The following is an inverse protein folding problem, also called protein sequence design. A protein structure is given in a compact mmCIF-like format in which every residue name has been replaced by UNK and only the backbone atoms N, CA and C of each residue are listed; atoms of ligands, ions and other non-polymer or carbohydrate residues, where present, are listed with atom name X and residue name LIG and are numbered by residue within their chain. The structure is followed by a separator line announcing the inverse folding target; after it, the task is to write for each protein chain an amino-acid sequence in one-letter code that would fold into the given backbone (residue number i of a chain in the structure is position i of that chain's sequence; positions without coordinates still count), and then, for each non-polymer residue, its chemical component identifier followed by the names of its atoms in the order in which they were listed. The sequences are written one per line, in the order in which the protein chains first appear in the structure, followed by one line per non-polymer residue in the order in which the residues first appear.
data_IF_272408991950
#
_entry.id   IF_272408991950
#
_cell.length_a   1.000
_cell.length_b   1.000
_cell.length_c   1.000
_cell.angle_alpha   90.00
_cell.angle_beta   90.00
_cell.angle_gamma   90.00
#
_symmetry.space_group_name_H-M   'P 1'
#
loop_
_entity.id
_entity.type
_entity.pdbx_description
1 polymer ?
#
# COMPACT_ATOMS: atom_id res chain seq x y z
N UNK A 1 1.98 -16.21 11.18
CA UNK A 1 2.89 -17.10 11.07
C UNK A 1 3.74 -18.06 10.00
N UNK A 2 3.54 -17.08 9.05
CA UNK A 2 3.86 -17.76 7.54
C UNK A 2 5.29 -17.26 7.24
N UNK A 3 5.76 -15.87 7.17
CA UNK A 3 7.02 -15.44 6.87
C UNK A 3 8.28 -15.43 7.83
N UNK A 4 7.90 -15.90 8.97
CA UNK A 4 9.60 -16.41 9.84
C UNK A 4 9.98 -17.91 9.14
N UNK A 5 8.91 -18.80 8.25
CA UNK A 5 9.87 -19.92 7.65
C UNK A 5 10.71 -19.66 6.51
N UNK A 6 9.07 -18.46 5.55
CA UNK A 6 9.76 -18.00 4.72
C UNK A 6 11.60 -17.67 4.24
N UNK A 7 11.77 -16.76 5.79
CA UNK A 7 13.11 -16.86 6.18
C UNK A 7 13.75 -17.79 6.68
N UNK A 8 13.90 -19.16 6.49
CA UNK A 8 14.43 -20.37 6.07
C UNK A 8 14.92 -20.16 5.29
N UNK A 9 14.40 -20.27 3.88
CA UNK A 9 14.37 -20.26 2.44
C UNK A 9 16.03 -19.96 2.26
N UNK A 10 16.83 -20.69 1.44
CA UNK A 10 17.56 -20.39 0.71
C UNK A 10 17.48 -19.12 -0.44
N UNK A 11 18.17 -18.03 -0.24
CA UNK A 11 17.88 -16.82 -0.99
C UNK A 11 18.21 -17.28 -2.06
N UNK A 12 18.57 -18.50 -3.08
CA UNK A 12 18.81 -18.77 -4.26
C UNK A 12 17.31 -19.13 -5.08
N UNK A 13 16.42 -19.30 -4.22
CA UNK A 13 15.09 -19.57 -4.60
C UNK A 13 14.57 -18.27 -4.99
N UNK A 14 14.86 -17.61 -4.71
CA UNK A 14 13.90 -16.09 -5.17
C UNK A 14 14.39 -15.99 -6.58
N UNK A 15 15.82 -15.94 -6.77
CA UNK A 15 15.89 -15.83 -8.22
C UNK A 15 15.37 -16.80 -9.55
N UNK A 16 14.53 -17.36 -9.10
CA UNK A 16 13.31 -17.86 -9.92
C UNK A 16 11.70 -17.09 -9.28
N UNK A 17 11.88 -16.49 -8.84
CA UNK A 17 10.44 -15.86 -8.30
C UNK A 17 9.36 -15.19 -9.53
N UNK A 18 10.56 -14.31 -10.96
CA UNK A 18 10.02 -13.25 -11.87
C UNK A 18 9.51 -14.37 -12.66
N UNK A 19 10.24 -16.29 -12.64
CA UNK A 19 9.15 -17.06 -13.63
C UNK A 19 8.44 -17.99 -12.93
N UNK A 20 8.15 -17.66 -11.60
CA UNK A 20 6.57 -18.54 -10.72
C UNK A 20 5.31 -18.18 -11.40
N UNK A 21 5.25 -16.73 -12.28
CA UNK A 21 4.23 -16.40 -12.87
C UNK A 21 3.68 -17.04 -14.00
N UNK A 22 4.48 -17.62 -14.58
CA UNK A 22 4.47 -18.95 -15.66
C UNK A 22 3.86 -20.58 -15.18
N UNK A 23 4.12 -20.66 -13.47
CA UNK A 23 3.91 -21.85 -12.86
C UNK A 23 2.95 -21.51 -11.53
N UNK A 24 3.06 -20.41 -11.06
CA UNK A 24 2.47 -20.40 -9.53
C UNK A 24 1.21 -19.63 -9.90
N UNK A 25 0.23 -20.59 -8.99
CA UNK A 25 -1.14 -20.07 -8.73
C UNK A 25 -1.16 -19.08 -7.57
N UNK A 26 0.10 -18.32 -7.05
CA UNK A 26 0.05 -17.36 -5.95
C UNK A 26 -0.23 -15.97 -6.55
N UNK A 27 0.57 -15.58 -7.82
CA UNK A 27 0.04 -14.30 -8.17
C UNK A 27 -1.52 -14.58 -8.41
N UNK A 28 -2.06 -15.53 -8.85
CA UNK A 28 -3.61 -15.61 -9.47
C UNK A 28 -3.98 -15.89 -7.52
N UNK A 29 -3.49 -16.20 -6.53
CA UNK A 29 -4.39 -16.19 -5.37
C UNK A 29 -3.99 -14.33 -5.02
N UNK A 30 -3.16 -13.62 -5.01
CA UNK A 30 -3.76 -12.02 -4.59
C UNK A 30 -4.56 -11.75 -5.67
N UNK A 31 -4.08 -11.37 -6.95
CA UNK A 31 -5.20 -11.11 -7.51
C UNK A 31 -6.35 -11.79 -7.68
N UNK A 32 -6.56 -12.91 -7.64
CA UNK A 32 -8.15 -13.64 -7.69
C UNK A 32 -8.99 -13.15 -6.43
N UNK A 33 -7.89 -13.15 -5.63
CA UNK A 33 -8.87 -12.43 -3.96
C UNK A 33 -9.16 -11.17 -4.15
N UNK A 34 -8.25 -10.26 -5.07
CA UNK A 34 -8.68 -8.87 -5.86
C UNK A 34 -9.95 -8.95 -6.52
N UNK A 35 -9.92 -9.91 -7.13
CA UNK A 35 -10.92 -10.67 -8.21
C UNK A 35 -11.82 -11.13 -7.41
N UNK A 36 -11.96 -11.82 -6.36
CA UNK A 36 -13.18 -12.27 -5.35
C UNK A 36 -13.75 -11.03 -4.57
N UNK A 37 -12.85 -9.99 -4.13
CA UNK A 37 -13.59 -8.84 -3.76
C UNK A 37 -14.55 -8.52 -5.06
N UNK A 38 -14.14 -8.63 -6.52
CA UNK A 38 -15.53 -8.66 -7.36
C UNK A 38 -16.31 -9.65 -7.16
N UNK A 39 -17.80 -9.61 -6.99
CA UNK A 39 -18.30 -10.84 -6.79
C UNK A 39 -17.99 -12.16 -7.23
N UNK A 40 -17.30 -13.28 -7.70
CA UNK A 40 -17.88 -14.45 -7.90
C UNK A 40 -18.39 -15.23 -6.89
N UNK A 41 -19.29 -16.17 -6.54
CA UNK A 41 -20.38 -16.75 -5.20
C UNK A 41 -19.57 -17.78 -4.77
N UNK A 42 -18.32 -17.55 -3.92
CA UNK A 42 -18.21 -18.96 -3.02
C UNK A 42 -17.69 -18.27 -1.60
N UNK A 43 -18.45 -18.07 -0.24
CA UNK A 43 -17.93 -17.96 0.75
C UNK A 43 -17.42 -16.83 1.08
N UNK A 44 -18.10 -16.00 1.21
CA UNK A 44 -17.16 -14.67 2.00
C UNK A 44 -18.02 -14.15 3.33
N UNK A 45 -17.37 -13.94 4.64
CA UNK A 45 -18.44 -13.86 6.25
C UNK A 45 -19.07 -13.07 5.39
N UNK A 46 -20.36 -12.82 6.42
CA UNK A 46 -21.79 -11.74 6.37
C UNK A 46 -21.46 -10.50 6.28
N UNK A 47 -20.58 -9.86 6.81
CA UNK A 47 -19.96 -8.08 7.04
C UNK A 47 -19.12 -7.90 6.09
N UNK A 48 -18.37 -8.67 5.39
CA UNK A 48 -17.31 -8.43 4.54
C UNK A 48 -18.37 -8.21 3.47
N UNK A 49 -19.13 -9.21 3.16
CA UNK A 49 -20.42 -9.28 1.89
C UNK A 49 -20.77 -7.95 1.62
N UNK A 50 -21.36 -7.30 2.85
CA UNK A 50 -22.44 -6.33 3.01
C UNK A 50 -21.35 -4.91 1.79
N UNK A 51 -19.70 -4.55 2.35
CA UNK A 51 -19.30 -3.40 1.79
C UNK A 51 -18.82 -3.76 0.78
N UNK A 52 -18.70 -4.91 -0.09
CA UNK A 52 -17.97 -5.32 -1.00
C UNK A 52 -19.55 -5.09 -1.63
N UNK A 53 -21.06 -5.28 -1.56
CA UNK A 53 -22.39 -4.96 -2.18
C UNK A 53 -22.24 -3.33 -2.39
N UNK A 54 -22.30 -2.37 -0.90
CA UNK A 54 -22.27 -0.93 -0.83
C UNK A 54 -21.07 -0.29 -1.90
N UNK A 55 -19.68 -1.00 -1.79
CA UNK A 55 -18.69 -0.11 -2.70
C UNK A 55 -19.31 -0.41 -4.08
N UNK A 56 -19.54 -2.03 -4.34
CA UNK A 56 -20.21 -2.17 -5.53
C UNK A 56 -21.65 -1.26 -6.42
N UNK A 57 -22.70 -1.19 -4.97
CA UNK A 57 -23.84 0.11 -5.17
C UNK A 57 -23.28 1.52 -5.75
N UNK A 58 -22.29 1.92 -4.73
CA UNK A 58 -21.62 3.16 -5.32
C UNK A 58 -20.70 3.46 -6.51
N UNK A 59 -19.65 2.37 -6.75
CA UNK A 59 -19.40 1.88 -8.03
C UNK A 59 -20.14 2.28 -9.59
N UNK A 60 -21.37 1.42 -9.41
CA UNK A 60 -22.16 1.23 -10.47
C UNK A 60 -23.08 2.50 -10.51
N UNK A 61 -24.04 3.20 -9.43
CA UNK A 61 -24.51 4.35 -9.46
C UNK A 61 -23.80 5.83 -9.40
N UNK A 62 -22.95 5.96 -9.24
CA UNK A 62 -21.90 6.75 -8.56
C UNK A 62 -21.10 7.67 -9.97
N UNK A 63 -20.23 6.25 -10.00
CA UNK A 63 -19.29 5.87 -11.28
C UNK A 63 -19.41 5.16 -12.72
N UNK A 64 -20.76 4.56 -12.49
CA UNK A 64 -20.85 3.83 -13.79
C UNK A 64 -20.34 2.75 -14.44
N UNK A 65 -19.58 2.17 -13.01
CA UNK A 65 -18.40 1.35 -13.54
C UNK A 65 -19.14 -0.40 -13.77
N UNK A 66 -19.60 -0.73 -14.16
CA UNK A 66 -20.32 -2.00 -14.33
C UNK A 66 -19.36 -3.31 -14.00
N UNK A 67 -20.13 -4.04 -13.50
CA UNK A 67 -19.06 -5.42 -12.71
C UNK A 67 -17.83 -6.04 -13.98
N UNK A 68 -19.03 -5.93 -14.85
CA UNK A 68 -18.41 -6.73 -15.98
C UNK A 68 -17.41 -5.78 -16.55
N UNK A 69 -17.39 -4.74 -16.86
CA UNK A 69 -16.20 -3.55 -17.31
C UNK A 69 -15.04 -4.18 -16.10
N UNK A 70 -15.31 -3.47 -14.75
CA UNK A 70 -14.25 -4.45 -13.98
C UNK A 70 -13.45 -5.51 -13.98
N UNK A 71 -14.06 -6.44 -14.23
CA UNK A 71 -13.69 -7.75 -13.98
C UNK A 71 -13.01 -7.58 -15.43
N UNK A 72 -13.46 -7.53 -16.77
CA UNK A 72 -12.26 -7.20 -17.56
C UNK A 72 -11.47 -6.92 -17.79
N UNK A 73 -11.46 -5.30 -17.09
CA UNK A 73 -10.20 -4.31 -16.73
C UNK A 73 -9.03 -5.02 -15.75
N UNK A 74 -9.55 -5.78 -15.15
CA UNK A 74 -8.74 -6.39 -14.24
C UNK A 74 -8.10 -7.69 -14.53
N UNK A 75 -9.00 -8.46 -15.73
CA UNK A 75 -7.96 -9.16 -16.42
C UNK A 75 -7.29 -8.75 -17.71
N UNK A 76 -7.48 -7.89 -18.26
CA UNK A 76 -6.82 -7.14 -19.23
C UNK A 76 -5.29 -6.67 -18.05
N UNK A 77 -5.52 -6.13 -17.30
CA UNK A 77 -4.16 -5.47 -16.70
C UNK A 77 -3.60 -6.67 -15.99
N UNK A 78 -3.95 -8.05 -15.46
CA UNK A 78 -3.36 -8.71 -15.22
C UNK A 78 -2.29 -9.27 -16.42
N UNK A 79 -3.22 -9.92 -17.02
CA UNK A 79 -2.60 -10.22 -18.96
C UNK A 79 -1.23 -9.42 -19.51
N UNK A 80 -1.84 -7.86 -19.04
CA UNK A 80 -0.76 -7.05 -19.42
C UNK A 80 0.48 -7.24 -18.00
N UNK A 81 0.35 -7.03 -17.04
CA UNK A 81 1.26 -6.88 -16.02
C UNK A 81 2.07 -8.34 -16.15
N UNK A 82 1.53 -9.60 -16.55
CA UNK A 82 1.79 -10.85 -16.96
C UNK A 82 3.41 -11.20 -17.94
N UNK A 83 2.88 -10.25 -18.74
CA UNK A 83 3.42 -9.88 -20.13
C UNK A 83 4.95 -9.34 -19.99
N UNK A 84 4.71 -8.33 -18.82
CA UNK A 84 5.77 -7.48 -18.49
C UNK A 84 7.24 -8.04 -18.38
N UNK A 85 8.67 -7.93 -18.00
CA UNK A 85 9.30 -8.23 -17.94
C UNK A 85 9.17 -7.94 -16.00
N UNK A 86 8.76 -8.95 -15.51
CA UNK A 86 8.89 -9.27 -14.02
C UNK A 86 10.22 -9.68 -13.45
N UNK A 87 11.20 -9.58 -13.72
CA UNK A 87 12.40 -9.72 -13.45
C UNK A 87 12.52 -8.49 -11.64
N UNK A 88 12.18 -7.81 -11.61
CA UNK A 88 11.77 -7.02 -10.34
C UNK A 88 11.18 -7.58 -9.34
N UNK A 89 10.15 -8.75 -9.47
CA UNK A 89 9.74 -9.33 -8.60
C UNK A 89 10.85 -10.55 -7.98
N UNK A 90 11.68 -10.94 -8.64
CA UNK A 90 13.01 -11.80 -7.75
C UNK A 90 13.45 -10.57 -6.69
N UNK A 91 13.64 -9.22 -6.82
CA UNK A 91 13.95 -8.41 -5.97
C UNK A 91 12.76 -8.23 -4.63
N UNK A 92 11.91 -8.12 -5.09
CA UNK A 92 11.15 -7.39 -4.16
C UNK A 92 10.54 -8.62 -3.45
N UNK A 93 10.45 -10.11 -3.78
CA UNK A 93 10.51 -11.16 -2.86
C UNK A 93 11.43 -11.01 -1.76
N UNK A 94 12.69 -11.29 -2.38
CA UNK A 94 13.82 -10.78 -1.53
C UNK A 94 13.81 -9.61 -0.62
N UNK A 95 12.97 -8.46 -0.84
CA UNK A 95 12.83 -7.75 0.16
C UNK A 95 11.76 -8.22 0.86
N UNK A 96 10.77 -8.69 0.63
CA UNK A 96 9.82 -9.28 1.84
C UNK A 96 10.43 -9.83 2.67
N UNK A 97 11.16 -10.77 2.34
CA UNK A 97 12.06 -11.92 3.54
C UNK A 97 13.17 -11.07 3.92
N UNK A 98 13.38 -10.01 3.49
CA UNK A 98 14.45 -9.62 4.75
C UNK A 98 15.76 -10.25 4.19
N UNK A 99 15.81 -10.49 2.64
CA UNK A 99 17.41 -11.63 2.70
C UNK A 99 18.07 -11.48 1.87
N UNK A 100 18.32 -9.82 1.32
CA UNK A 100 19.21 -9.06 0.76
C UNK A 100 20.60 -8.71 1.54
N UNK A 101 21.86 -8.48 1.30
CA UNK A 101 22.71 -7.85 1.82
C UNK A 101 22.45 -7.27 3.20
N UNK A 102 23.46 -7.10 4.38
CA UNK A 102 23.56 -5.89 5.12
C UNK A 102 23.38 -4.47 4.61
N UNK A 103 21.91 -3.67 5.12
CA UNK A 103 21.84 -2.95 4.30
C UNK A 103 20.99 -2.66 2.63
N UNK A 104 20.04 -3.82 2.28
CA UNK A 104 19.65 -4.05 1.45
C UNK A 104 18.39 -3.12 1.61
N UNK A 105 17.72 -2.45 2.29
CA UNK A 105 16.96 -1.55 2.55
C UNK A 105 17.35 -0.13 2.91
N UNK A 106 18.33 -0.20 3.33
CA UNK A 106 19.03 1.37 3.36
C UNK A 106 18.83 2.09 4.27
N UNK A 107 18.37 2.86 3.86
CA UNK A 107 18.05 3.62 5.68
C UNK A 107 16.36 2.86 6.20
N UNK A 108 15.87 2.30 5.07
CA UNK A 108 14.47 1.81 5.01
C UNK A 108 14.58 0.26 6.24
N UNK A 109 16.18 -0.40 6.76
CA UNK A 109 16.42 -0.92 7.86
C UNK A 109 15.84 -0.62 8.80
N UNK A 110 16.30 0.79 9.17
CA UNK A 110 15.44 1.49 10.59
C UNK A 110 14.70 2.62 9.37
N UNK A 111 13.36 2.25 10.11
CA UNK A 111 12.35 3.59 9.65
C UNK A 111 12.16 4.19 10.23
N UNK A 112 12.67 4.87 11.40
CA UNK A 112 12.64 5.95 12.59
C UNK A 112 13.79 6.78 12.01
N UNK A 113 15.04 6.16 11.76
CA UNK A 113 16.03 6.58 10.93
C UNK A 113 15.80 7.42 9.66
N UNK A 114 14.81 6.28 8.80
CA UNK A 114 14.68 6.96 7.17
C UNK A 114 13.96 8.46 7.51
N UNK A 115 12.62 8.08 8.70
CA UNK A 115 11.86 9.68 8.66
C UNK A 115 12.88 10.71 9.38
N UNK A 116 13.66 10.74 10.08
CA UNK A 116 14.71 11.82 10.46
C UNK A 116 15.48 12.46 9.17
N UNK A 117 15.90 11.29 8.01
CA UNK A 117 16.88 11.46 7.26
C UNK A 117 15.81 12.58 6.40
N UNK A 118 14.27 12.00 6.05
CA UNK A 118 13.20 13.11 4.80
C UNK A 118 12.72 14.23 5.60
N UNK A 119 12.82 14.39 6.96
CA UNK A 119 12.48 15.54 7.71
C UNK A 119 13.29 16.35 7.05
N UNK A 120 15.13 16.04 7.45
CA UNK A 120 16.29 16.98 7.31
C UNK A 120 16.23 17.44 5.98
N UNK A 121 16.41 16.41 5.11
CA UNK A 121 16.09 17.27 3.66
C UNK A 121 14.86 18.04 3.23
N UNK A 122 13.02 17.58 4.10
CA UNK A 122 12.84 18.87 3.50
C UNK A 122 13.17 19.84 4.07
N UNK A 123 13.48 20.19 5.72
CA UNK A 123 13.81 21.50 6.06
C UNK A 123 14.97 22.22 4.81
N UNK A 124 15.90 21.30 4.78
CA UNK A 124 16.98 21.99 3.64
C UNK A 124 16.21 22.39 2.73
N UNK A 125 15.15 21.92 1.49
CA UNK A 125 14.45 22.11 1.01
C UNK A 125 14.06 23.45 0.79
N UNK A 126 13.41 23.54 2.00
CA UNK A 126 12.55 24.52 2.64
C UNK A 126 13.70 26.39 2.66
N UNK A 127 14.70 25.92 3.07
CA UNK A 127 15.54 26.68 3.49
C UNK A 127 16.03 27.44 2.11
N UNK A 128 16.28 26.73 1.23
CA UNK A 128 16.80 26.59 -0.26
C UNK A 128 15.64 27.56 -1.20
N UNK A 129 14.16 27.27 -1.31
CA UNK A 129 13.00 27.76 -1.67
C UNK A 129 12.81 29.25 -0.93
N UNK A 130 13.59 30.04 0.27
CA UNK A 130 13.69 31.51 0.99
C UNK A 130 12.21 31.61 1.96
N UNK A 131 11.42 31.93 2.59
CA UNK A 131 11.31 32.54 3.70
C UNK A 131 9.79 32.53 4.22
N UNK A 132 9.61 31.90 2.83
CA UNK A 132 7.86 31.32 3.18
C UNK A 132 7.57 30.78 3.60
N UNK A 133 6.53 30.20 4.38
CA UNK A 133 5.84 28.73 5.20
C UNK A 133 5.10 28.08 3.87
N UNK A 134 6.62 27.22 3.66
CA UNK A 134 6.64 26.26 2.46
C UNK A 134 5.37 25.47 3.18
N UNK A 135 4.88 24.54 2.13
CA UNK A 135 3.92 23.60 2.37
C UNK A 135 4.80 22.61 2.92
N UNK A 136 3.90 22.01 3.66
CA UNK A 136 4.24 20.17 4.78
C UNK A 136 4.63 19.33 3.58
N UNK A 137 5.16 18.49 3.79
CA UNK A 137 5.28 17.52 3.02
C UNK A 137 4.06 16.84 3.57
N UNK A 138 2.72 16.17 2.90
CA UNK A 138 1.63 15.61 3.49
C UNK A 138 2.18 13.96 3.08
N UNK A 139 1.74 13.29 4.25
CA UNK A 139 2.10 11.81 4.08
C UNK A 139 -0.03 11.14 4.33
N UNK A 140 -0.33 10.55 3.92
CA UNK A 140 -1.66 10.06 4.04
C UNK A 140 -1.57 8.58 4.18
N UNK A 141 -1.49 8.06 5.51
CA UNK A 141 -1.36 6.56 5.84
C UNK A 141 -2.80 5.87 5.76
N UNK A 142 -3.30 4.60 5.05
CA UNK A 142 -5.01 4.03 5.43
C UNK A 142 -4.23 2.69 5.98
N UNK A 143 -5.03 2.80 7.25
CA UNK A 143 -4.92 0.59 7.35
C UNK A 143 -6.15 -0.09 6.91
N UNK A 144 -6.27 -1.10 7.61
CA UNK A 144 -7.39 -1.60 7.32
C UNK A 144 -8.05 -1.90 8.94
N UNK A 145 -9.27 -2.19 9.39
CA UNK A 145 -9.24 -2.27 10.84
C UNK A 145 -8.93 -4.02 11.06
N UNK A 146 -9.19 -5.06 10.03
CA UNK A 146 -8.64 -6.44 10.35
C UNK A 146 -8.06 -6.40 9.48
N UNK A 147 -6.35 -6.10 9.85
CA UNK A 147 -5.09 -6.49 8.94
C UNK A 147 -4.70 -7.59 9.98
N UNK A 148 -4.73 -8.68 8.92
CA UNK A 148 -3.66 -9.98 9.84
C UNK A 148 -2.44 -10.17 9.72
N UNK A 149 -1.70 -9.33 8.75
CA UNK A 149 -0.44 -8.95 8.07
C UNK A 149 -0.09 -7.89 8.85
N UNK A 150 -0.21 -7.14 9.19
CA UNK A 150 0.45 -6.05 9.75
C UNK A 150 -0.07 -5.74 10.61
N UNK A 151 -1.45 -5.56 10.81
CA UNK A 151 -2.31 -5.48 12.19
C UNK A 151 -2.05 -3.92 13.17
N UNK A 152 -2.77 -3.77 14.33
CA UNK A 152 -2.67 -2.54 14.88
C UNK A 152 -1.26 -2.25 15.21
N UNK A 153 -0.50 -3.21 15.74
CA UNK A 153 0.86 -2.89 16.30
C UNK A 153 1.99 -2.22 15.16
N UNK A 154 1.72 -2.84 13.80
CA UNK A 154 2.11 -1.92 12.79
C UNK A 154 1.97 -0.95 12.88
N UNK A 155 0.40 -0.77 12.49
CA UNK A 155 0.19 0.80 12.55
C UNK A 155 0.76 1.96 13.51
N UNK A 156 0.85 0.90 14.52
CA UNK A 156 1.76 1.93 15.85
C UNK A 156 2.85 2.18 15.99
N UNK A 157 3.60 1.28 15.18
CA UNK A 157 4.91 1.14 15.11
C UNK A 157 4.84 2.51 13.91
N UNK A 158 4.20 2.07 12.78
CA UNK A 158 4.11 3.52 11.73
C UNK A 158 4.37 4.86 12.47
N UNK A 159 3.23 4.71 13.01
CA UNK A 159 2.94 6.19 13.40
C UNK A 159 3.88 7.04 14.49
N UNK A 160 4.44 5.86 15.64
CA UNK A 160 5.55 6.63 16.29
C UNK A 160 6.58 6.61 15.74
N UNK A 161 7.15 6.15 14.36
CA UNK A 161 8.03 6.65 13.38
C UNK A 161 8.13 7.75 12.92
N UNK A 162 6.67 8.33 12.53
CA UNK A 162 6.30 9.41 11.89
C UNK A 162 5.83 10.55 12.96
N UNK A 163 5.67 10.18 14.22
CA UNK A 163 5.87 11.16 15.36
C UNK A 163 7.10 11.37 16.01
N UNK A 164 8.32 10.92 16.05
CA UNK A 164 9.33 11.04 16.24
C UNK A 164 9.42 11.26 18.11
N UNK A 165 10.82 11.81 18.19
CA UNK A 165 10.95 11.69 19.86
C UNK A 165 10.40 12.34 20.80
N UNK A 166 9.39 12.08 21.51
CA UNK A 166 8.62 13.24 22.19
C UNK A 166 7.45 13.58 21.49
N UNK A 167 6.77 12.83 20.48
CA UNK A 167 5.83 12.93 19.79
C UNK A 167 5.41 14.13 18.74
N UNK A 168 6.55 15.21 18.85
CA UNK A 168 5.94 16.04 17.64
C UNK A 168 7.33 16.50 16.64
N UNK A 169 8.53 15.58 16.44
CA UNK A 169 9.71 16.08 16.58
C UNK A 169 9.87 16.41 14.80
N UNK A 170 8.73 16.30 14.02
CA UNK A 170 8.95 16.45 12.69
C UNK A 170 7.52 17.66 12.31
N UNK A 171 6.99 17.83 12.97
CA UNK A 171 5.54 18.73 12.86
C UNK A 171 5.86 19.95 12.22
N UNK A 172 7.28 20.51 12.06
CA UNK A 172 8.05 21.64 11.35
C UNK A 172 7.69 21.18 10.16
N UNK A 173 7.57 20.65 9.65
CA UNK A 173 7.90 20.22 7.97
C UNK A 173 7.22 19.09 7.01
N UNK A 174 6.86 17.71 8.26
CA UNK A 174 6.08 16.62 8.43
C UNK A 174 4.21 16.81 8.52
N UNK A 175 3.42 16.63 7.95
CA UNK A 175 1.92 16.31 8.27
C UNK A 175 1.62 15.09 7.72
N UNK A 176 1.88 14.27 8.50
CA UNK A 176 1.54 12.61 9.29
C UNK A 176 -0.08 12.62 9.25
N UNK A 177 -0.56 11.79 8.37
CA UNK A 177 -1.93 11.20 8.79
C UNK A 177 -1.80 9.81 8.87
N UNK A 178 -2.83 8.77 9.94
CA UNK A 178 -2.79 7.58 9.93
C UNK A 178 -4.17 7.47 10.03
N UNK A 179 -5.06 6.64 8.89
CA UNK A 179 -6.89 6.54 8.84
C UNK A 179 -7.12 5.08 8.62
N UNK A 180 -7.45 4.46 9.87
CA UNK A 180 -8.52 3.46 10.23
C UNK A 180 -9.37 3.23 9.02
N UNK A 181 -9.31 2.14 8.21
CA UNK A 181 -10.85 2.57 7.64
C UNK A 181 -11.38 1.44 7.90
N UNK A 182 -12.68 1.31 9.00
CA UNK A 182 -13.31 0.51 9.38
C UNK A 182 -14.14 -0.80 8.67
N UNK A 183 -14.16 -1.96 8.81
CA UNK A 183 -14.88 -2.98 7.81
C UNK A 183 -14.27 -3.52 6.77
N UNK A 184 -12.56 -2.95 6.65
CA UNK A 184 -11.56 -3.38 5.63
C UNK A 184 -10.94 -4.42 6.50
N UNK A 185 -10.00 -4.80 5.49
CA UNK A 185 -8.67 -5.71 5.73
C UNK A 185 -7.69 -5.46 4.89
N UNK A 186 -6.62 -6.25 4.68
CA UNK A 186 -5.47 -5.93 4.12
C UNK A 186 -5.31 -5.99 2.27
N UNK A 187 -6.49 -6.97 1.88
CA UNK A 187 -6.30 -6.72 0.64
C UNK A 187 -8.02 -5.81 -0.25
N UNK A 188 -9.09 -5.55 0.90
CA UNK A 188 -9.86 -4.78 0.81
C UNK A 188 -9.54 -3.04 0.94
N UNK A 189 -8.43 -3.07 1.65
CA UNK A 189 -8.62 -1.29 1.72
C UNK A 189 -7.67 -0.59 0.50
N UNK A 190 -7.33 -1.70 -0.43
CA UNK A 190 -6.58 -1.00 -1.35
C UNK A 190 -7.46 -0.66 -2.79
N UNK A 191 -8.37 -1.37 -2.61
CA UNK A 191 -9.76 -0.88 -3.65
C UNK A 191 -10.96 -0.30 -3.34
N UNK A 192 -11.24 0.29 -1.47
CA UNK A 192 -12.20 0.61 -1.10
C UNK A 192 -12.09 2.03 -1.64
N UNK A 193 -12.99 2.49 -2.35
CA UNK A 193 -14.06 3.52 -2.75
C UNK A 193 -13.86 4.81 -2.04
N UNK A 194 -13.94 4.76 -0.96
CA UNK A 194 -14.08 5.96 0.27
C UNK A 194 -12.51 6.06 0.19
N UNK A 195 -11.67 5.11 0.32
CA UNK A 195 -10.09 5.59 0.44
C UNK A 195 -9.59 6.39 -1.00
N UNK A 196 -9.66 5.51 -2.39
CA UNK A 196 -9.68 6.18 -3.20
C UNK A 196 -10.12 7.55 -3.91
N UNK A 197 -11.67 7.58 -3.23
CA UNK A 197 -11.97 8.99 -3.02
C UNK A 197 -11.14 10.14 -2.53
N UNK A 198 -10.71 9.47 -1.39
CA UNK A 198 -10.12 11.12 -0.50
C UNK A 198 -8.37 10.74 -0.97
N UNK A 199 -7.86 9.65 -1.86
CA UNK A 199 -6.31 9.74 -2.09
C UNK A 199 -6.72 10.94 -3.35
N UNK A 200 -7.94 10.52 -4.44
CA UNK A 200 -7.61 11.20 -5.68
C UNK A 200 -8.23 13.15 -5.37
N UNK A 201 -8.55 13.39 -4.15
CA UNK A 201 -9.33 14.44 -3.83
C UNK A 201 -7.98 15.12 -2.99
N UNK A 202 -7.35 14.05 -2.60
CA UNK A 202 -5.61 15.16 -1.81
C UNK A 202 -5.26 15.38 -3.02
N UNK A 203 -4.84 14.47 -4.44
CA UNK A 203 -3.91 14.92 -5.43
C UNK A 203 -4.30 16.21 -5.63
N UNK A 204 -5.78 16.14 -6.23
CA UNK A 204 -6.25 17.31 -6.58
C UNK A 204 -6.13 18.92 -6.00
N UNK A 205 -6.26 18.55 -4.51
CA UNK A 205 -6.15 19.79 -3.78
C UNK A 205 -4.68 20.76 -3.86
N UNK A 206 -3.81 19.61 -4.30
CA UNK A 206 -2.30 19.47 -3.97
C UNK A 206 -2.46 20.37 -5.24
N UNK A 207 -2.65 19.81 -6.61
CA UNK A 207 -2.75 20.43 -8.11
C UNK A 207 -3.07 21.19 -8.52
N UNK A 208 -4.07 21.70 -7.42
CA UNK A 208 -5.29 23.40 -7.25
C UNK A 208 -4.40 24.69 -6.45
N UNK A 209 -3.69 23.87 -5.57
CA UNK A 209 -2.77 24.80 -4.84
C UNK A 209 -1.58 25.50 -5.53
N UNK A 210 -0.93 24.86 -6.48
CA UNK A 210 0.07 25.53 -7.50
C UNK A 210 -0.86 25.77 -8.44
N UNK A 211 -1.29 26.57 -8.59
CA UNK A 211 -1.90 27.39 -9.64
C UNK A 211 -2.60 28.55 -9.03
#
# INVERSE_FOLDING_TARGET
MTMQMAQRLPAGIFQLWHRMPKIASGFETAFSKIAKLLPSSSGISSSESELIERDRHKREAEYGLSMGLLKELSSVAFSATLSENLVGADSEALYCVRKGPVGFWAECDDYALFVRKLSGLERARRADQGSGVGQKLRVCAYFAETDDMIGNKGQAYMEDCWRGSGGAEFEDVLDFTAITVSETDHDSVVVCVEVLEQIFRGVLDIASADQ
#
